data_IF_375718501244
#
_entry.id   IF_375718501244
#
_cell.length_a   1.000
_cell.length_b   1.000
_cell.length_c   1.000
_cell.angle_alpha   90.00
_cell.angle_beta   90.00
_cell.angle_gamma   90.00
#
_symmetry.space_group_name_H-M   'P 1'
#
loop_
_entity.id
_entity.type
_entity.pdbx_description
1 polymer ?
2 branched ?
3 non-polymer ?
4 non-polymer ?
5 non-polymer ?
6 non-polymer ?
7 water ?
#
# COMPACT_ATOMS: atom_id res chain seq x y z
N UNK A 8 -7.20 11.40 19.08
CA UNK A 8 -7.96 10.51 19.95
C UNK A 8 -9.41 10.33 19.48
N UNK A 9 -9.99 11.36 18.84
CA UNK A 9 -11.33 11.22 18.29
C UNK A 9 -11.31 10.30 17.04
N UNK A 10 -10.17 10.26 16.32
CA UNK A 10 -10.00 9.39 15.16
C UNK A 10 -9.93 7.92 15.61
N UNK A 11 -9.25 7.66 16.74
CA UNK A 11 -9.12 6.32 17.32
C UNK A 11 -10.47 5.76 17.77
N UNK A 12 -11.37 6.62 18.25
CA UNK A 12 -12.68 6.17 18.71
C UNK A 12 -13.68 5.99 17.57
N UNK A 13 -13.84 7.00 16.71
CA UNK A 13 -14.80 6.96 15.60
C UNK A 13 -14.39 5.93 14.56
N UNK A 14 -13.08 5.81 14.31
CA UNK A 14 -12.62 4.85 13.31
C UNK A 14 -11.95 3.66 13.99
N UNK A 15 -10.68 3.78 14.32
CA UNK A 15 -9.91 2.70 14.96
C UNK A 15 -8.53 3.28 15.29
N UNK A 16 -7.72 2.55 16.10
CA UNK A 16 -6.37 2.99 16.39
C UNK A 16 -5.48 2.80 15.15
N UNK A 17 -5.73 1.72 14.37
CA UNK A 17 -4.97 1.46 13.16
C UNK A 17 -5.93 1.57 11.97
N UNK A 18 -5.63 2.41 11.00
CA UNK A 18 -6.44 2.54 9.79
C UNK A 18 -5.57 2.20 8.59
N UNK A 19 -5.99 1.19 7.83
CA UNK A 19 -5.24 0.74 6.67
C UNK A 19 -6.12 0.79 5.44
N UNK A 20 -5.58 1.23 4.31
CA UNK A 20 -6.29 1.14 3.05
C UNK A 20 -5.45 0.38 2.05
N UNK A 21 -6.11 -0.21 1.06
CA UNK A 21 -5.42 -0.96 0.03
C UNK A 21 -6.22 -0.85 -1.27
N UNK A 22 -5.64 -1.35 -2.35
CA UNK A 22 -6.29 -1.42 -3.64
C UNK A 22 -6.03 -2.81 -4.22
N UNK A 23 -7.06 -3.41 -4.81
CA UNK A 23 -6.96 -4.74 -5.37
C UNK A 23 -7.97 -4.87 -6.52
N UNK A 24 -7.58 -5.54 -7.58
CA UNK A 24 -8.49 -5.83 -8.69
C UNK A 24 -8.09 -7.17 -9.26
N UNK A 25 -9.05 -8.08 -9.33
CA UNK A 25 -8.81 -9.44 -9.78
C UNK A 25 -8.86 -10.41 -8.63
N UNK A 26 -9.29 -11.65 -8.90
CA UNK A 26 -9.40 -12.68 -7.90
C UNK A 26 -8.08 -12.94 -7.16
N UNK A 27 -6.97 -13.00 -7.88
CA UNK A 27 -5.66 -13.25 -7.28
C UNK A 27 -5.33 -12.18 -6.19
N UNK A 28 -5.50 -10.91 -6.54
CA UNK A 28 -5.19 -9.82 -5.65
C UNK A 28 -6.18 -9.71 -4.51
N UNK A 29 -7.44 -10.09 -4.73
CA UNK A 29 -8.43 -10.11 -3.64
C UNK A 29 -8.17 -11.24 -2.68
N UNK A 30 -7.70 -12.38 -3.18
CA UNK A 30 -7.33 -13.50 -2.33
C UNK A 30 -6.12 -13.06 -1.43
N UNK A 31 -5.14 -12.38 -2.01
CA UNK A 31 -3.99 -11.90 -1.26
C UNK A 31 -4.42 -10.77 -0.30
N UNK A 32 -5.38 -9.94 -0.68
CA UNK A 32 -5.86 -8.86 0.17
C UNK A 32 -6.50 -9.39 1.46
N UNK A 33 -7.28 -10.49 1.39
CA UNK A 33 -7.83 -11.10 2.60
C UNK A 33 -6.70 -11.62 3.50
N UNK A 34 -5.67 -12.21 2.89
CA UNK A 34 -4.50 -12.72 3.61
C UNK A 34 -3.74 -11.58 4.28
N UNK A 35 -3.58 -10.44 3.60
CA UNK A 35 -2.93 -9.28 4.16
C UNK A 35 -3.64 -8.82 5.42
N UNK A 36 -4.99 -8.78 5.36
CA UNK A 36 -5.84 -8.37 6.47
C UNK A 36 -5.74 -9.32 7.62
N UNK A 37 -5.77 -10.65 7.35
CA UNK A 37 -5.59 -11.64 8.43
C UNK A 37 -4.20 -11.49 9.08
N UNK A 38 -3.14 -11.28 8.29
CA UNK A 38 -1.79 -11.08 8.84
C UNK A 38 -1.70 -9.84 9.77
N UNK A 39 -2.40 -8.75 9.42
CA UNK A 39 -2.46 -7.57 10.29
C UNK A 39 -3.13 -7.95 11.64
N UNK A 40 -4.32 -8.57 11.57
CA UNK A 40 -5.11 -8.94 12.76
C UNK A 40 -4.43 -9.93 13.67
N UNK A 41 -3.62 -10.85 13.12
CA UNK A 41 -2.90 -11.80 13.95
C UNK A 41 -1.73 -11.14 14.73
N UNK A 42 -1.32 -9.92 14.33
CA UNK A 42 -0.18 -9.28 14.91
C UNK A 42 -0.49 -8.02 15.69
N UNK A 43 -1.75 -7.74 16.00
CA UNK A 43 -2.11 -6.63 16.82
C UNK A 43 -3.33 -6.90 17.68
N UNK A 44 -3.34 -6.28 18.86
CA UNK A 44 -4.48 -6.20 19.77
C UNK A 44 -5.15 -4.80 19.75
N UNK A 45 -4.59 -3.84 18.98
CA UNK A 45 -5.18 -2.53 18.81
C UNK A 45 -6.37 -2.65 17.85
N UNK A 46 -7.30 -1.70 17.89
CA UNK A 46 -8.48 -1.74 17.02
C UNK A 46 -8.04 -1.40 15.61
N UNK A 47 -8.66 -2.07 14.62
CA UNK A 47 -8.30 -1.88 13.22
C UNK A 47 -9.51 -1.58 12.36
N UNK A 48 -9.34 -0.65 11.41
CA UNK A 48 -10.35 -0.37 10.40
C UNK A 48 -9.66 -0.45 9.02
N UNK A 49 -10.25 -1.22 8.11
CA UNK A 49 -9.73 -1.33 6.75
C UNK A 49 -10.61 -0.51 5.82
N UNK A 50 -10.00 0.23 4.88
CA UNK A 50 -10.69 1.09 3.95
C UNK A 50 -10.40 0.58 2.53
N UNK A 51 -11.44 0.43 1.72
CA UNK A 51 -11.27 -0.14 0.38
C UNK A 51 -11.69 0.78 -0.74
N UNK A 52 -10.93 0.82 -1.85
CA UNK A 52 -11.31 1.59 -3.05
C UNK A 52 -12.29 0.62 -3.70
N UNK A 53 -13.59 0.88 -3.49
CA UNK A 53 -14.73 0.03 -3.86
C UNK A 53 -14.87 -0.37 -5.32
N UNK A 54 -14.74 0.61 -6.25
CA UNK A 54 -15.02 0.33 -7.68
C UNK A 54 -14.16 -0.76 -8.32
N UNK A 55 -12.99 -1.06 -7.75
CA UNK A 55 -12.14 -2.11 -8.31
C UNK A 55 -12.42 -3.48 -7.74
N UNK A 56 -13.18 -3.57 -6.65
CA UNK A 56 -13.45 -4.84 -6.02
C UNK A 56 -14.57 -5.59 -6.71
N UNK A 57 -14.54 -6.90 -6.56
CA UNK A 57 -15.54 -7.82 -7.10
C UNK A 57 -16.76 -7.83 -6.17
N UNK A 58 -17.95 -8.23 -6.69
CA UNK A 58 -19.11 -8.38 -5.81
C UNK A 58 -18.88 -9.42 -4.73
N UNK A 59 -18.13 -10.50 -5.01
CA UNK A 59 -17.88 -11.54 -4.00
C UNK A 59 -17.06 -11.00 -2.82
N UNK A 60 -16.07 -10.16 -3.11
CA UNK A 60 -15.23 -9.60 -2.04
C UNK A 60 -16.08 -8.71 -1.15
N UNK A 61 -16.89 -7.82 -1.76
CA UNK A 61 -17.78 -6.92 -1.03
C UNK A 61 -18.85 -7.65 -0.20
N UNK A 62 -19.25 -8.85 -0.64
CA UNK A 62 -20.20 -9.65 0.10
C UNK A 62 -19.53 -10.47 1.21
N UNK A 63 -18.26 -10.82 1.04
CA UNK A 63 -17.52 -11.59 2.02
C UNK A 63 -16.95 -10.73 3.16
N UNK A 64 -16.59 -9.46 2.87
CA UNK A 64 -15.95 -8.59 3.84
C UNK A 64 -16.71 -8.49 5.21
N UNK A 65 -18.07 -8.45 5.33
CA UNK A 65 -18.66 -8.42 6.70
C UNK A 65 -18.38 -9.70 7.48
N UNK A 66 -18.21 -10.84 6.79
CA UNK A 66 -17.86 -12.12 7.43
C UNK A 66 -16.40 -12.11 7.92
N UNK A 67 -15.49 -11.54 7.13
CA UNK A 67 -14.09 -11.38 7.52
C UNK A 67 -14.04 -10.46 8.76
N UNK A 68 -14.79 -9.35 8.72
CA UNK A 68 -14.86 -8.35 9.76
C UNK A 68 -15.35 -8.90 11.09
N UNK A 69 -16.39 -9.75 11.06
CA UNK A 69 -16.95 -10.36 12.26
C UNK A 69 -16.05 -11.46 12.80
N UNK A 70 -15.37 -12.21 11.93
CA UNK A 70 -14.47 -13.29 12.33
C UNK A 70 -13.15 -12.76 12.95
N UNK A 71 -12.58 -11.73 12.33
CA UNK A 71 -11.31 -11.16 12.75
C UNK A 71 -11.45 -9.97 13.71
N UNK A 72 -12.64 -9.42 13.84
CA UNK A 72 -12.88 -8.31 14.74
C UNK A 72 -12.37 -6.96 14.27
N UNK A 73 -12.58 -6.63 12.98
CA UNK A 73 -12.18 -5.33 12.47
C UNK A 73 -13.36 -4.58 11.92
N UNK A 74 -13.25 -3.27 11.78
CA UNK A 74 -14.26 -2.45 11.15
C UNK A 74 -13.79 -2.19 9.70
N UNK A 75 -14.69 -1.72 8.85
CA UNK A 75 -14.33 -1.42 7.47
C UNK A 75 -15.22 -0.38 6.84
N UNK A 76 -14.73 0.26 5.78
CA UNK A 76 -15.51 1.20 5.03
C UNK A 76 -15.12 1.14 3.57
N UNK A 77 -16.11 1.17 2.69
CA UNK A 77 -15.94 1.21 1.24
C UNK A 77 -15.92 2.67 0.79
N UNK A 78 -14.89 3.11 0.06
CA UNK A 78 -14.83 4.48 -0.44
C UNK A 78 -14.95 4.47 -1.98
N UNK A 79 -15.87 5.28 -2.52
CA UNK A 79 -16.10 5.42 -3.97
C UNK A 79 -15.91 6.89 -4.29
N UNK A 80 -14.74 7.27 -4.83
CA UNK A 80 -14.45 8.64 -5.20
C UNK A 80 -14.33 8.73 -6.71
N UNK A 81 -15.01 9.71 -7.32
CA UNK A 81 -15.02 9.85 -8.77
C UNK A 81 -13.83 10.68 -9.23
N UNK A 82 -13.06 10.18 -10.21
CA UNK A 82 -11.90 10.89 -10.78
C UNK A 82 -12.40 12.22 -11.38
N UNK A 83 -11.84 13.35 -10.92
CA UNK A 83 -12.30 14.68 -11.42
C UNK A 83 -12.10 14.80 -12.93
N UNK A 84 -13.11 15.29 -13.70
CA UNK A 84 -12.99 15.40 -15.15
C UNK A 84 -11.86 16.33 -15.61
N UNK A 85 -11.48 17.33 -14.81
CA UNK A 85 -10.37 18.22 -15.20
C UNK A 85 -9.03 17.47 -15.23
N UNK A 86 -8.88 16.48 -14.33
CA UNK A 86 -7.62 15.78 -14.09
C UNK A 86 -7.35 14.72 -15.12
N UNK A 87 -6.19 14.78 -15.80
CA UNK A 87 -5.81 13.83 -16.86
C UNK A 87 -6.11 12.39 -16.45
N UNK A 88 -6.95 11.72 -17.23
CA UNK A 88 -7.34 10.37 -16.92
C UNK A 88 -6.31 9.32 -17.39
N UNK A 89 -6.42 8.08 -16.90
CA UNK A 89 -5.50 7.01 -17.31
C UNK A 89 -6.34 5.94 -18.00
N UNK A 90 -6.04 5.63 -19.26
CA UNK A 90 -6.81 4.62 -20.00
C UNK A 90 -6.45 3.19 -19.56
N UNK A 91 -5.20 2.98 -19.10
CA UNK A 91 -4.75 1.66 -18.61
C UNK A 91 -5.26 1.44 -17.17
N UNK A 92 -5.98 0.31 -16.91
CA UNK A 92 -6.55 0.03 -15.59
C UNK A 92 -5.51 0.03 -14.47
N UNK A 93 -4.32 -0.50 -14.74
CA UNK A 93 -3.22 -0.54 -13.77
C UNK A 93 -2.80 0.87 -13.35
N UNK A 94 -2.73 1.80 -14.34
CA UNK A 94 -2.35 3.18 -14.07
C UNK A 94 -3.46 3.95 -13.36
N UNK A 95 -4.72 3.61 -13.63
CA UNK A 95 -5.84 4.22 -12.92
C UNK A 95 -5.82 3.75 -11.44
N UNK A 96 -5.50 2.47 -11.21
CA UNK A 96 -5.37 1.94 -9.85
C UNK A 96 -4.23 2.68 -9.10
N UNK A 97 -3.11 2.91 -9.78
CA UNK A 97 -2.00 3.66 -9.22
C UNK A 97 -2.38 5.10 -8.89
N UNK A 98 -3.19 5.73 -9.74
CA UNK A 98 -3.68 7.07 -9.47
C UNK A 98 -4.51 7.12 -8.20
N UNK A 99 -5.37 6.10 -7.98
CA UNK A 99 -6.17 6.03 -6.75
C UNK A 99 -5.35 5.85 -5.48
N UNK A 100 -4.15 5.29 -5.60
CA UNK A 100 -3.28 5.13 -4.42
C UNK A 100 -2.69 6.47 -3.97
N UNK A 101 -2.28 7.33 -4.93
CA UNK A 101 -1.51 8.51 -4.60
C UNK A 101 -2.19 9.89 -4.80
N UNK A 102 -3.19 9.99 -5.68
CA UNK A 102 -3.74 11.30 -6.06
C UNK A 102 -4.84 11.85 -5.16
N UNK A 103 -5.51 11.00 -4.38
CA UNK A 103 -6.69 11.41 -3.65
C UNK A 103 -6.61 11.19 -2.13
N UNK A 104 -5.41 11.21 -1.55
CA UNK A 104 -5.26 10.90 -0.12
C UNK A 104 -6.04 11.83 0.81
N UNK A 105 -6.19 13.09 0.44
CA UNK A 105 -6.93 14.07 1.21
C UNK A 105 -8.43 13.97 1.06
N UNK A 106 -8.97 13.39 -0.03
CA UNK A 106 -10.41 13.37 -0.28
C UNK A 106 -11.08 12.01 -0.16
N UNK A 107 -10.31 10.91 -0.14
CA UNK A 107 -10.92 9.57 0.01
C UNK A 107 -11.44 9.34 1.43
N UNK A 108 -10.78 9.97 2.40
CA UNK A 108 -11.06 9.72 3.78
C UNK A 108 -11.74 10.92 4.44
N UNK A 109 -12.54 10.67 5.48
CA UNK A 109 -13.19 11.80 6.16
C UNK A 109 -12.18 12.65 6.92
N UNK A 110 -12.52 13.92 7.18
CA UNK A 110 -11.70 14.85 7.94
C UNK A 110 -11.42 14.37 9.37
N UNK A 111 -12.31 13.54 9.92
CA UNK A 111 -12.14 13.00 11.25
C UNK A 111 -11.06 11.88 11.32
N UNK A 112 -10.52 11.42 10.16
CA UNK A 112 -9.47 10.40 10.18
C UNK A 112 -8.15 11.15 10.15
N UNK A 113 -7.33 10.95 11.17
CA UNK A 113 -6.06 11.65 11.31
C UNK A 113 -4.91 11.01 10.57
N UNK A 114 -4.96 9.68 10.38
CA UNK A 114 -3.83 8.96 9.82
C UNK A 114 -4.29 7.68 9.14
N UNK A 115 -3.67 7.34 8.02
CA UNK A 115 -4.00 6.11 7.29
C UNK A 115 -2.71 5.51 6.72
N UNK A 116 -2.64 4.20 6.69
CA UNK A 116 -1.50 3.52 6.12
C UNK A 116 -1.93 2.76 4.86
N UNK A 117 -1.21 2.92 3.74
CA UNK A 117 -1.46 2.09 2.57
C UNK A 117 -0.62 0.83 2.80
N UNK A 118 -1.23 -0.34 2.61
CA UNK A 118 -0.52 -1.62 2.68
C UNK A 118 -0.95 -2.34 1.42
N UNK A 119 0.01 -2.78 0.64
CA UNK A 119 -0.28 -3.47 -0.61
C UNK A 119 -1.07 -4.75 -0.39
N UNK A 120 -1.93 -5.08 -1.38
CA UNK A 120 -2.78 -6.26 -1.31
C UNK A 120 -1.96 -7.55 -1.23
N UNK A 121 -0.80 -7.58 -1.88
CA UNK A 121 0.07 -8.74 -1.86
C UNK A 121 1.05 -8.74 -0.68
N UNK A 122 0.83 -7.94 0.36
CA UNK A 122 1.75 -7.93 1.49
C UNK A 122 1.39 -8.89 2.59
N UNK A 123 2.43 -9.29 3.37
CA UNK A 123 2.26 -10.10 4.54
C UNK A 123 2.87 -9.28 5.69
N UNK A 124 2.07 -8.99 6.69
CA UNK A 124 2.46 -8.20 7.85
C UNK A 124 2.91 -9.13 8.96
N UNK A 125 4.04 -8.77 9.58
CA UNK A 125 4.60 -9.56 10.67
C UNK A 125 4.88 -8.68 11.89
N UNK A 126 4.12 -7.60 12.06
CA UNK A 126 4.35 -6.66 13.13
C UNK A 126 3.05 -6.04 13.57
N UNK A 127 3.08 -5.36 14.73
CA UNK A 127 1.93 -4.61 15.17
C UNK A 127 1.96 -3.30 14.36
N UNK A 128 0.97 -3.11 13.48
CA UNK A 128 0.89 -1.91 12.64
C UNK A 128 0.71 -0.63 13.42
N UNK A 129 0.33 -0.71 14.72
CA UNK A 129 0.26 0.49 15.56
C UNK A 129 1.65 1.13 15.72
N UNK A 130 2.74 0.33 15.58
CA UNK A 130 4.09 0.88 15.62
C UNK A 130 4.33 1.87 14.47
N UNK A 131 3.65 1.65 13.32
CA UNK A 131 3.80 2.59 12.20
C UNK A 131 2.94 3.84 12.44
N UNK A 132 1.78 3.66 13.09
CA UNK A 132 0.90 4.77 13.46
C UNK A 132 1.67 5.72 14.41
N UNK A 133 2.50 5.15 15.30
CA UNK A 133 3.28 5.91 16.26
C UNK A 133 4.65 6.33 15.77
N UNK A 134 5.06 5.94 14.57
CA UNK A 134 6.35 6.34 14.04
C UNK A 134 6.40 7.85 13.85
N UNK A 135 7.48 8.49 14.33
CA UNK A 135 7.58 9.94 14.22
C UNK A 135 7.92 10.41 12.81
N UNK A 136 7.07 11.28 12.26
CA UNK A 136 7.28 11.81 10.91
C UNK A 136 7.92 13.19 10.89
N UNK A 137 7.99 13.88 12.07
CA UNK A 137 8.59 15.19 12.23
C UNK A 137 8.10 16.20 11.21
N UNK A 138 6.79 16.29 11.03
CA UNK A 138 6.23 17.23 10.08
C UNK A 138 6.16 16.80 8.64
N UNK A 139 6.69 15.58 8.25
CA UNK A 139 6.52 15.13 6.85
C UNK A 139 5.08 14.62 6.75
N UNK A 140 4.37 14.91 5.65
CA UNK A 140 2.98 14.42 5.53
C UNK A 140 2.88 12.90 5.32
N UNK A 141 3.95 12.27 4.83
CA UNK A 141 3.92 10.83 4.61
C UNK A 141 5.31 10.21 4.69
N UNK A 142 5.35 8.92 4.96
CA UNK A 142 6.59 8.18 5.04
C UNK A 142 6.54 6.94 4.19
N UNK A 143 7.61 6.66 3.48
CA UNK A 143 7.74 5.47 2.65
C UNK A 143 9.07 4.82 2.97
N UNK A 144 9.21 3.51 2.75
CA UNK A 144 10.49 2.83 2.92
C UNK A 144 11.31 3.01 1.63
N UNK A 145 12.63 3.02 1.73
CA UNK A 145 13.45 3.11 0.52
C UNK A 145 13.55 1.75 -0.18
N UNK A 146 13.95 1.78 -1.44
CA UNK A 146 14.26 0.56 -2.18
C UNK A 146 15.57 0.02 -1.58
N UNK A 147 15.66 -1.30 -1.34
CA UNK A 147 16.88 -1.89 -0.76
C UNK A 147 18.01 -1.84 -1.74
N UNK A 148 19.22 -1.69 -1.23
CA UNK A 148 20.43 -1.83 -2.03
C UNK A 148 21.16 -3.16 -1.69
N UNK A 149 20.74 -3.90 -0.64
CA UNK A 149 21.42 -5.08 -0.10
C UNK A 149 21.54 -6.29 -1.02
N UNK A 150 20.65 -6.46 -2.03
CA UNK A 150 20.84 -7.56 -2.98
C UNK A 150 21.68 -7.03 -4.14
N UNK A 151 23.02 -7.14 -4.03
CA UNK A 151 23.97 -6.59 -4.98
C UNK A 151 23.84 -7.16 -6.38
N UNK A 152 23.44 -8.43 -6.51
CA UNK A 152 23.28 -9.05 -7.85
C UNK A 152 22.19 -8.39 -8.71
N UNK A 153 21.30 -7.59 -8.09
CA UNK A 153 20.23 -6.93 -8.81
C UNK A 153 20.52 -5.49 -9.21
N UNK A 154 21.77 -5.01 -9.00
CA UNK A 154 22.18 -3.63 -9.29
C UNK A 154 21.84 -3.13 -10.69
N UNK A 155 21.91 -4.03 -11.69
CA UNK A 155 21.57 -3.67 -13.06
C UNK A 155 20.13 -3.25 -13.25
N UNK A 156 19.24 -3.70 -12.36
CA UNK A 156 17.82 -3.32 -12.46
C UNK A 156 17.46 -2.11 -11.59
N UNK A 157 18.40 -1.58 -10.79
CA UNK A 157 18.11 -0.40 -9.96
C UNK A 157 18.23 0.84 -10.84
N UNK A 158 17.19 1.11 -11.66
CA UNK A 158 17.14 2.23 -12.59
C UNK A 158 17.33 3.60 -11.92
N UNK A 159 16.95 3.69 -10.64
CA UNK A 159 17.06 4.92 -9.87
C UNK A 159 18.52 5.27 -9.48
N UNK A 160 19.47 4.35 -9.68
CA UNK A 160 20.87 4.59 -9.36
C UNK A 160 21.73 5.06 -10.56
N UNK A 161 21.13 5.20 -11.75
CA UNK A 161 21.81 5.72 -12.95
C UNK A 161 20.86 6.69 -13.70
N UNK A 162 21.37 7.37 -14.74
CA UNK A 162 20.59 8.20 -15.64
C UNK A 162 19.81 9.33 -15.01
N UNK A 163 18.59 9.57 -15.51
CA UNK A 163 17.70 10.63 -15.03
C UNK A 163 17.57 10.67 -13.50
N UNK A 164 17.15 9.55 -12.88
CA UNK A 164 16.91 9.49 -11.45
C UNK A 164 18.13 9.74 -10.59
N UNK A 165 19.30 9.19 -10.93
CA UNK A 165 20.50 9.44 -10.14
C UNK A 165 20.88 10.91 -10.15
N UNK A 166 20.70 11.57 -11.30
CA UNK A 166 21.01 12.99 -11.40
C UNK A 166 19.96 13.83 -10.69
N UNK A 167 18.69 13.43 -10.74
CA UNK A 167 17.62 14.17 -10.06
C UNK A 167 17.68 14.03 -8.52
N UNK A 168 17.85 12.79 -8.02
CA UNK A 168 17.82 12.50 -6.59
C UNK A 168 19.05 13.00 -5.84
N UNK A 169 20.22 12.98 -6.48
CA UNK A 169 21.46 13.45 -5.84
C UNK A 169 21.71 12.77 -4.48
N UNK A 170 21.50 11.47 -4.45
CA UNK A 170 21.70 10.72 -3.22
C UNK A 170 20.47 10.52 -2.36
N UNK A 171 19.38 11.30 -2.59
CA UNK A 171 18.12 11.11 -1.82
C UNK A 171 17.57 9.73 -2.17
N UNK A 172 16.90 9.03 -1.23
CA UNK A 172 16.40 7.69 -1.57
C UNK A 172 15.31 7.68 -2.62
N UNK A 173 15.27 6.58 -3.37
CA UNK A 173 14.16 6.33 -4.28
C UNK A 173 13.34 5.31 -3.46
N UNK A 174 12.12 5.70 -3.11
CA UNK A 174 11.21 4.94 -2.26
C UNK A 174 10.29 3.99 -3.00
N UNK A 175 9.98 2.87 -2.36
CA UNK A 175 9.02 1.92 -2.92
C UNK A 175 7.62 2.32 -2.40
N UNK A 176 6.59 2.18 -3.23
CA UNK A 176 5.23 2.61 -2.85
C UNK A 176 4.34 1.48 -2.37
N UNK A 177 4.92 0.32 -2.00
CA UNK A 177 4.11 -0.79 -1.50
C UNK A 177 3.49 -0.48 -0.15
N UNK A 178 4.15 0.36 0.65
CA UNK A 178 3.68 0.67 2.00
C UNK A 178 3.98 2.13 2.29
N UNK A 179 3.03 2.85 2.86
CA UNK A 179 3.26 4.22 3.26
C UNK A 179 2.30 4.66 4.31
N UNK A 180 2.80 5.45 5.26
CA UNK A 180 1.95 5.98 6.32
C UNK A 180 1.70 7.43 5.94
N UNK A 181 0.44 7.85 6.05
CA UNK A 181 0.05 9.22 5.71
C UNK A 181 -0.52 9.90 6.95
N UNK A 182 0.11 10.96 7.41
CA UNK A 182 -0.44 11.73 8.53
C UNK A 182 -1.42 12.65 7.79
N UNK A 183 -2.70 12.29 7.75
CA UNK A 183 -3.71 13.03 6.97
C UNK A 183 -3.87 14.49 7.42
N UNK A 184 -3.70 14.77 8.71
CA UNK A 184 -3.80 16.13 9.22
C UNK A 184 -2.69 16.99 8.66
N UNK A 185 -1.46 16.48 8.66
CA UNK A 185 -0.32 17.22 8.11
C UNK A 185 -0.38 17.26 6.58
N UNK A 186 -0.82 16.17 5.95
CA UNK A 186 -0.98 16.08 4.49
C UNK A 186 -2.00 17.17 4.03
N UNK A 187 -3.10 17.31 4.77
CA UNK A 187 -4.12 18.33 4.52
C UNK A 187 -3.56 19.75 4.73
N UNK A 188 -2.84 19.97 5.85
CA UNK A 188 -2.20 21.25 6.21
C UNK A 188 -1.24 21.70 5.14
N UNK A 189 -0.52 20.75 4.53
CA UNK A 189 0.46 21.10 3.51
C UNK A 189 -0.14 21.18 2.12
N UNK A 190 -1.45 20.96 1.97
CA UNK A 190 -2.19 20.89 0.68
C UNK A 190 -1.45 19.91 -0.27
N UNK A 191 -0.92 18.81 0.29
CA UNK A 191 -0.14 17.88 -0.50
C UNK A 191 -0.99 17.24 -1.61
N UNK A 192 -2.26 17.00 -1.35
CA UNK A 192 -3.15 16.39 -2.35
C UNK A 192 -3.34 17.26 -3.58
N UNK A 193 -3.61 18.56 -3.37
CA UNK A 193 -3.80 19.48 -4.49
C UNK A 193 -2.50 19.61 -5.28
N UNK A 194 -1.36 19.68 -4.58
CA UNK A 194 -0.05 19.83 -5.19
C UNK A 194 0.34 18.58 -5.97
N UNK A 195 0.07 17.39 -5.44
CA UNK A 195 0.35 16.14 -6.19
C UNK A 195 -0.55 16.07 -7.46
N UNK A 196 -1.85 16.39 -7.33
CA UNK A 196 -2.76 16.37 -8.49
C UNK A 196 -2.32 17.36 -9.57
N UNK A 197 -1.96 18.60 -9.21
CA UNK A 197 -1.54 19.59 -10.19
C UNK A 197 -0.23 19.22 -10.85
N UNK A 198 0.76 18.71 -10.09
CA UNK A 198 2.03 18.27 -10.67
C UNK A 198 1.85 17.08 -11.56
N UNK A 199 1.00 16.11 -11.15
CA UNK A 199 0.72 14.92 -11.95
C UNK A 199 0.06 15.37 -13.27
N UNK A 200 -0.89 16.31 -13.21
CA UNK A 200 -1.58 16.78 -14.41
C UNK A 200 -0.59 17.36 -15.43
N UNK A 201 0.34 18.19 -14.96
CA UNK A 201 1.36 18.78 -15.81
C UNK A 201 2.36 17.74 -16.33
N UNK A 202 2.90 16.87 -15.44
CA UNK A 202 3.88 15.85 -15.84
C UNK A 202 3.32 14.81 -16.79
N UNK A 203 2.06 14.41 -16.58
CA UNK A 203 1.43 13.38 -17.40
C UNK A 203 1.09 13.83 -18.83
N UNK A 204 1.31 15.12 -19.18
CA UNK A 204 1.11 15.59 -20.55
C UNK A 204 2.05 14.82 -21.51
N UNK A 205 3.23 14.42 -21.01
CA UNK A 205 4.19 13.57 -21.68
C UNK A 205 3.76 12.12 -21.34
N UNK A 206 3.33 11.32 -22.34
CA UNK A 206 2.89 9.95 -22.02
C UNK A 206 4.00 9.00 -21.55
N UNK A 207 5.27 9.38 -21.69
CA UNK A 207 6.40 8.57 -21.24
C UNK A 207 6.75 8.83 -19.76
N UNK A 208 6.33 9.98 -19.21
CA UNK A 208 6.61 10.38 -17.83
C UNK A 208 5.83 9.50 -16.82
N UNK A 209 6.31 9.43 -15.57
CA UNK A 209 5.65 8.68 -14.50
C UNK A 209 5.33 7.23 -14.90
N UNK A 210 6.33 6.50 -15.41
CA UNK A 210 6.15 5.09 -15.81
C UNK A 210 5.60 4.26 -14.66
N UNK A 211 6.10 4.51 -13.43
CA UNK A 211 5.63 3.83 -12.22
C UNK A 211 4.85 4.92 -11.47
N UNK A 212 3.68 5.28 -11.94
CA UNK A 212 2.89 6.43 -11.48
C UNK A 212 2.85 6.69 -9.95
N UNK A 213 2.39 5.70 -9.18
CA UNK A 213 2.25 5.80 -7.73
C UNK A 213 3.56 5.98 -7.00
N UNK A 214 4.65 5.49 -7.58
CA UNK A 214 5.98 5.49 -7.00
C UNK A 214 6.81 6.69 -7.47
N UNK A 215 6.80 6.97 -8.77
CA UNK A 215 7.57 8.07 -9.34
C UNK A 215 7.09 9.43 -8.86
N UNK A 216 5.78 9.61 -8.72
CA UNK A 216 5.25 10.93 -8.31
C UNK A 216 5.74 11.38 -6.91
N UNK A 217 5.59 10.61 -5.81
CA UNK A 217 6.12 11.08 -4.52
C UNK A 217 7.64 11.21 -4.55
N UNK A 218 8.36 10.31 -5.24
CA UNK A 218 9.82 10.41 -5.31
C UNK A 218 10.27 11.68 -6.08
N UNK A 219 9.50 12.10 -7.08
CA UNK A 219 9.78 13.32 -7.85
C UNK A 219 9.49 14.56 -6.97
N UNK A 220 8.45 14.49 -6.15
CA UNK A 220 8.04 15.62 -5.31
C UNK A 220 8.73 15.72 -3.95
N UNK A 221 9.65 14.81 -3.61
CA UNK A 221 10.18 14.75 -2.24
C UNK A 221 11.05 15.94 -1.80
N UNK A 222 11.49 16.81 -2.73
CA UNK A 222 12.22 18.01 -2.33
C UNK A 222 11.24 19.14 -1.92
N UNK A 223 9.92 19.03 -2.23
CA UNK A 223 8.96 20.06 -1.86
C UNK A 223 7.84 19.51 -0.96
N UNK A 224 7.49 18.20 -1.10
CA UNK A 224 6.51 17.50 -0.24
C UNK A 224 7.36 16.43 0.43
N UNK A 225 7.86 16.73 1.63
CA UNK A 225 8.81 15.80 2.25
C UNK A 225 8.33 14.38 2.46
N UNK A 226 9.27 13.45 2.30
CA UNK A 226 9.00 12.05 2.61
C UNK A 226 9.85 11.75 3.85
N UNK A 227 9.24 11.20 4.89
CA UNK A 227 9.97 10.74 6.05
C UNK A 227 10.43 9.31 5.59
N UNK A 228 11.72 9.11 5.32
CA UNK A 228 12.20 7.79 4.88
C UNK A 228 12.08 6.82 6.06
N UNK A 229 11.22 5.82 5.91
CA UNK A 229 11.01 4.86 6.96
C UNK A 229 12.21 3.93 7.11
N UNK A 230 12.40 3.38 8.32
CA UNK A 230 13.40 2.31 8.49
C UNK A 230 13.22 1.22 7.44
N UNK A 231 14.32 0.76 6.84
CA UNK A 231 14.32 -0.25 5.79
C UNK A 231 13.52 -1.50 6.20
N UNK A 232 13.51 -1.83 7.50
CA UNK A 232 12.80 -2.99 8.05
C UNK A 232 11.30 -2.95 7.76
N UNK A 233 10.72 -1.77 7.53
CA UNK A 233 9.29 -1.65 7.27
C UNK A 233 8.84 -2.30 5.98
N UNK A 234 9.73 -2.51 4.99
CA UNK A 234 9.33 -3.13 3.73
C UNK A 234 10.48 -3.96 3.19
N UNK A 235 10.27 -5.28 3.14
CA UNK A 235 11.26 -6.17 2.56
C UNK A 235 10.68 -6.84 1.31
N UNK A 236 11.40 -6.79 0.19
CA UNK A 236 11.04 -7.52 -1.05
C UNK A 236 12.28 -8.31 -1.44
N UNK A 237 12.12 -9.57 -1.77
CA UNK A 237 13.26 -10.41 -2.16
C UNK A 237 14.02 -9.87 -3.34
N UNK A 238 13.33 -9.29 -4.32
CA UNK A 238 13.99 -8.76 -5.53
C UNK A 238 15.12 -7.80 -5.21
N UNK A 239 14.93 -6.95 -4.19
CA UNK A 239 15.92 -5.93 -3.87
C UNK A 239 16.66 -6.15 -2.59
N UNK A 240 16.10 -6.92 -1.66
CA UNK A 240 16.64 -7.03 -0.31
C UNK A 240 17.28 -8.40 -0.07
N UNK A 241 18.30 -8.43 0.77
CA UNK A 241 19.07 -9.63 1.10
C UNK A 241 18.28 -10.64 1.93
N UNK A 242 18.62 -11.96 1.79
CA UNK A 242 17.96 -13.02 2.59
C UNK A 242 18.12 -12.76 4.08
N UNK A 243 19.29 -12.26 4.48
CA UNK A 243 19.64 -12.04 5.86
C UNK A 243 18.79 -10.98 6.54
N UNK A 244 18.23 -10.02 5.77
CA UNK A 244 17.40 -8.98 6.39
C UNK A 244 15.92 -9.42 6.48
N UNK A 245 15.54 -10.62 5.97
CA UNK A 245 14.16 -11.08 6.10
C UNK A 245 13.75 -11.24 7.57
N UNK A 246 14.63 -11.78 8.45
CA UNK A 246 14.29 -11.95 9.86
C UNK A 246 13.97 -10.63 10.59
N UNK A 247 14.43 -9.50 10.05
CA UNK A 247 14.14 -8.18 10.64
C UNK A 247 12.91 -7.52 10.00
N UNK A 248 12.40 -8.03 8.88
CA UNK A 248 11.28 -7.42 8.18
C UNK A 248 10.00 -7.37 9.00
N UNK A 249 9.43 -6.18 9.10
CA UNK A 249 8.15 -5.99 9.73
C UNK A 249 7.03 -6.34 8.73
N UNK A 250 7.23 -6.07 7.43
CA UNK A 250 6.24 -6.43 6.40
C UNK A 250 6.99 -6.93 5.18
N UNK A 251 6.34 -7.77 4.38
CA UNK A 251 6.93 -8.31 3.18
C UNK A 251 6.08 -7.93 2.00
N UNK A 252 6.69 -7.48 0.90
CA UNK A 252 6.00 -7.19 -0.35
C UNK A 252 6.44 -8.30 -1.36
N UNK A 253 5.52 -8.82 -2.18
CA UNK A 253 5.88 -9.86 -3.16
C UNK A 253 6.18 -9.20 -4.49
N UNK A 254 7.10 -8.22 -4.48
CA UNK A 254 7.35 -7.46 -5.71
C UNK A 254 8.00 -8.29 -6.81
N UNK A 255 7.63 -7.98 -8.05
CA UNK A 255 8.06 -8.66 -9.25
C UNK A 255 9.57 -8.67 -9.36
N UNK A 256 10.13 -9.81 -9.79
CA UNK A 256 11.55 -9.97 -9.97
C UNK A 256 11.78 -9.97 -11.48
N UNK A 257 12.36 -8.88 -12.01
CA UNK A 257 12.56 -8.80 -13.47
C UNK A 257 13.52 -9.83 -14.03
N UNK A 258 14.39 -10.39 -13.18
CA UNK A 258 15.36 -11.39 -13.59
C UNK A 258 14.73 -12.79 -13.72
N UNK A 259 13.97 -13.24 -12.70
CA UNK A 259 13.39 -14.57 -12.69
C UNK A 259 12.00 -14.68 -13.30
N UNK A 260 11.20 -13.62 -13.18
CA UNK A 260 9.80 -13.65 -13.64
C UNK A 260 9.00 -14.79 -12.98
N UNK A 261 9.32 -15.14 -11.73
CA UNK A 261 8.63 -16.21 -11.00
C UNK A 261 7.17 -15.80 -10.74
N UNK A 262 6.18 -16.69 -10.93
CA UNK A 262 4.79 -16.29 -10.68
C UNK A 262 4.53 -15.83 -9.24
N UNK A 263 3.48 -15.02 -9.08
CA UNK A 263 3.06 -14.40 -7.82
C UNK A 263 2.77 -15.38 -6.69
N UNK A 264 1.94 -16.40 -6.94
CA UNK A 264 1.62 -17.40 -5.91
C UNK A 264 2.84 -18.29 -5.60
N UNK A 265 3.76 -18.49 -6.57
CA UNK A 265 4.98 -19.28 -6.29
C UNK A 265 5.90 -18.49 -5.34
N UNK A 266 6.05 -17.17 -5.57
CA UNK A 266 6.85 -16.27 -4.71
C UNK A 266 6.26 -16.30 -3.31
N UNK A 267 4.93 -16.21 -3.18
CA UNK A 267 4.26 -16.23 -1.89
C UNK A 267 4.53 -17.51 -1.11
N UNK A 268 4.34 -18.69 -1.73
CA UNK A 268 4.53 -19.96 -1.04
C UNK A 268 5.98 -20.24 -0.73
N UNK A 269 6.89 -19.82 -1.60
CA UNK A 269 8.31 -20.08 -1.38
C UNK A 269 8.89 -19.16 -0.31
N UNK A 270 8.57 -17.87 -0.38
CA UNK A 270 9.16 -16.89 0.53
C UNK A 270 8.57 -16.80 1.89
N UNK A 271 7.26 -16.98 2.02
CA UNK A 271 6.58 -16.74 3.28
C UNK A 271 5.99 -18.01 3.90
N UNK A 272 6.62 -18.53 4.97
CA UNK A 272 6.12 -19.79 5.57
C UNK A 272 4.69 -19.77 6.04
N UNK A 273 4.21 -18.66 6.60
CA UNK A 273 2.85 -18.58 7.13
C UNK A 273 1.78 -18.24 6.10
N UNK A 274 2.14 -17.99 4.85
CA UNK A 274 1.19 -17.61 3.80
C UNK A 274 0.09 -18.69 3.64
N UNK A 275 0.49 -19.97 3.53
CA UNK A 275 -0.45 -21.09 3.38
C UNK A 275 -1.39 -21.18 4.57
N UNK A 276 -0.93 -20.93 5.82
CA UNK A 276 -1.80 -20.97 6.98
C UNK A 276 -2.90 -19.91 6.90
N UNK A 277 -2.55 -18.68 6.45
CA UNK A 277 -3.58 -17.64 6.33
C UNK A 277 -4.55 -18.00 5.20
N UNK A 278 -4.01 -18.46 4.08
CA UNK A 278 -4.80 -18.84 2.91
C UNK A 278 -5.82 -19.94 3.28
N UNK A 279 -5.38 -20.96 4.04
CA UNK A 279 -6.25 -22.06 4.46
C UNK A 279 -7.27 -21.63 5.51
N UNK A 280 -6.91 -20.69 6.38
CA UNK A 280 -7.80 -20.16 7.42
C UNK A 280 -8.95 -19.37 6.78
N UNK A 281 -8.64 -18.56 5.76
CA UNK A 281 -9.64 -17.77 5.05
C UNK A 281 -10.52 -18.69 4.18
N UNK A 282 -9.93 -19.73 3.58
CA UNK A 282 -10.70 -20.70 2.79
C UNK A 282 -11.64 -21.49 3.70
N UNK A 283 -11.23 -21.78 4.95
CA UNK A 283 -12.12 -22.46 5.90
C UNK A 283 -13.30 -21.55 6.27
N UNK A 284 -13.02 -20.25 6.46
CA UNK A 284 -14.06 -19.26 6.76
C UNK A 284 -15.04 -19.14 5.59
N UNK A 285 -14.52 -19.19 4.34
CA UNK A 285 -15.34 -19.12 3.14
C UNK A 285 -16.28 -20.32 3.03
N UNK A 286 -15.79 -21.54 3.33
CA UNK A 286 -16.62 -22.74 3.30
C UNK A 286 -17.72 -22.68 4.37
N UNK A 287 -17.41 -22.13 5.54
CA UNK A 287 -18.38 -22.01 6.62
C UNK A 287 -19.48 -21.00 6.32
N UNK A 288 -19.15 -19.90 5.64
CA UNK A 288 -20.12 -18.87 5.25
C UNK A 288 -20.99 -19.36 4.07
N UNK A 289 -20.39 -20.14 3.15
CA UNK A 289 -21.07 -20.72 2.00
C UNK A 289 -22.25 -21.60 2.42
N UNK A 290 -22.10 -22.41 3.47
CA UNK A 290 -23.20 -23.26 3.94
C UNK A 290 -24.25 -22.48 4.74
N UNK A 291 -23.80 -21.48 5.49
CA UNK A 291 -24.68 -20.65 6.30
C UNK A 291 -25.55 -19.69 5.50
N UNK A 292 -25.16 -19.40 4.25
CA UNK A 292 -25.90 -18.48 3.40
C UNK A 292 -26.64 -19.21 2.26
N UNK A 293 -26.10 -20.35 1.78
CA UNK A 293 -26.74 -21.09 0.68
C UNK A 293 -27.77 -22.10 1.17
#
# INVERSE_FOLDING_TARGET
ETGEATKSVSKTEHAEINIFSVASGHLYERMLNIMMASVMHHTNHTVKFWFIEQFLSPSFKDFIPHMAAEYGFKYEMVTYKWPHWLRQQKEKQREIWGYKILFLDVLFPLSLDKVIFVDADQIVRTDMYDLVEHPLDGAPYGFAPMCDSRVEMEGYRFWKTGYWANYLKGKPYHISALYVVDLQRFRELAAGDRLRQQYHALSADPNSLANLDQDLPNHMQFTIPIATLPQEWLWCETWCSDETLKDARTIDLCNNPMTKEPKLDRARRQVPEWTKYDEEIAELARRVREGTKHHHHHH
#
